data_IF_232404188687
#
_entry.id   IF_232404188687
#
_cell.length_a   1.000
_cell.length_b   1.000
_cell.length_c   1.000
_cell.angle_alpha   90.00
_cell.angle_beta   90.00
_cell.angle_gamma   90.00
#
_symmetry.space_group_name_H-M   'P 1'
#
loop_
_entity.id
_entity.type
_entity.pdbx_description
1 polymer ?
#
# COMPACT_ATOMS: atom_id res chain seq x y z
N UNK A 1 17.50 19.44 -2.78
CA UNK A 1 17.99 18.81 -1.78
C UNK A 1 17.47 18.93 -0.74
N UNK A 2 17.14 17.66 0.02
CA UNK A 2 16.44 17.14 1.47
C UNK A 2 17.10 17.95 2.68
N UNK A 3 15.89 18.75 3.12
CA UNK A 3 15.68 19.19 4.60
C UNK A 3 14.93 19.58 5.17
N UNK A 4 15.24 19.48 6.22
CA UNK A 4 14.04 19.60 7.67
C UNK A 4 14.06 21.21 7.85
N UNK A 5 12.85 21.35 7.97
CA UNK A 5 11.99 22.46 8.03
C UNK A 5 10.89 22.86 8.83
N UNK A 6 10.09 24.40 8.58
CA UNK A 6 8.59 24.15 8.69
C UNK A 6 7.80 24.72 7.24
N UNK A 7 6.96 23.93 7.45
CA UNK A 7 5.87 24.22 6.60
C UNK A 7 6.80 24.28 4.81
N UNK A 8 6.47 25.39 4.21
CA UNK A 8 6.93 25.21 2.58
C UNK A 8 8.87 25.66 2.64
N UNK A 9 9.47 25.54 3.83
CA UNK A 9 10.85 25.27 3.87
C UNK A 9 11.18 23.61 4.00
N UNK A 10 10.88 23.36 4.53
CA UNK A 10 11.08 21.51 4.33
C UNK A 10 11.17 20.97 2.93
N UNK A 11 12.14 20.01 2.42
CA UNK A 11 12.16 19.39 1.75
C UNK A 11 12.51 17.83 1.51
N UNK A 12 11.78 17.43 0.54
CA UNK A 12 11.35 15.94 0.70
C UNK A 12 12.53 15.32 -0.88
N UNK A 13 12.35 14.41 -0.68
CA UNK A 13 13.28 13.46 -1.59
C UNK A 13 11.55 12.89 -2.62
N UNK A 14 12.08 11.80 -2.94
CA UNK A 14 11.13 10.83 -4.06
C UNK A 14 10.44 10.26 -2.71
N UNK A 15 9.37 10.76 -2.33
CA UNK A 15 8.02 10.51 -1.53
C UNK A 15 7.86 8.77 -1.99
N UNK A 16 7.82 7.95 -1.12
CA UNK A 16 7.21 6.10 -1.81
C UNK A 16 6.47 5.71 -0.82
N UNK A 17 5.70 6.68 0.59
CA UNK A 17 4.80 5.78 0.94
C UNK A 17 4.39 7.30 2.75
N UNK A 18 2.95 7.01 3.32
CA UNK A 18 3.00 7.49 4.10
C UNK A 18 1.88 6.98 5.01
N UNK A 19 2.04 7.42 6.10
CA UNK A 19 1.00 6.78 7.15
C UNK A 19 0.63 7.92 8.78
N UNK A 20 -0.16 8.16 9.11
CA UNK A 20 -0.40 8.83 9.97
C UNK A 20 -0.75 8.21 11.12
N UNK A 21 -0.34 8.51 12.07
CA UNK A 21 -0.39 7.82 13.50
C UNK A 21 -2.26 8.06 14.01
N UNK A 22 -2.38 7.99 15.56
CA UNK A 22 -3.57 8.19 15.89
C UNK A 22 -3.86 9.52 16.52
N UNK A 23 -2.65 10.42 16.71
CA UNK A 23 -2.48 11.68 17.54
C UNK A 23 -2.56 12.81 16.43
N UNK A 24 -2.71 12.02 14.57
CA UNK A 24 -2.53 12.76 13.51
C UNK A 24 -1.10 13.37 13.55
N UNK A 25 0.33 12.91 13.67
CA UNK A 25 1.41 12.88 13.25
C UNK A 25 1.62 12.35 11.77
N UNK A 26 2.28 12.44 10.52
CA UNK A 26 2.03 12.22 9.31
C UNK A 26 3.73 11.46 9.22
N UNK A 27 4.05 10.59 8.84
CA UNK A 27 5.36 9.53 8.80
C UNK A 27 5.05 9.74 6.90
N UNK A 28 6.02 9.95 6.75
CA UNK A 28 6.86 9.76 5.58
C UNK A 28 8.37 9.57 4.68
N UNK A 29 8.09 7.92 4.41
CA UNK A 29 9.09 7.81 3.45
C UNK A 29 9.56 8.30 2.30
N UNK A 30 11.02 8.43 2.36
CA UNK A 30 11.35 9.20 0.88
C UNK A 30 12.70 8.27 0.59
N UNK A 31 13.11 8.23 -0.64
CA UNK A 31 14.33 7.65 -1.32
C UNK A 31 15.40 9.10 -1.45
N UNK A 32 16.60 8.64 -0.36
CA UNK A 32 17.72 9.48 -0.37
C UNK A 32 18.08 9.46 -2.16
N UNK A 33 18.44 10.83 -2.49
CA UNK A 33 19.53 11.00 -3.57
C UNK A 33 20.60 10.69 -3.52
N UNK A 34 21.69 10.58 -4.21
CA UNK A 34 23.12 10.79 -4.16
C UNK A 34 23.55 12.08 -4.33
N UNK A 35 25.10 11.97 -3.50
CA UNK A 35 25.43 13.86 -3.57
C UNK A 35 25.34 14.38 -4.97
N UNK A 36 25.56 13.39 -6.13
CA UNK A 36 25.28 14.50 -7.12
C UNK A 36 23.92 14.69 -7.91
N UNK A 37 22.96 14.40 -7.31
CA UNK A 37 21.76 14.83 -7.74
C UNK A 37 20.93 13.45 -8.63
N UNK A 38 22.24 12.56 -8.88
CA UNK A 38 21.72 11.41 -9.89
C UNK A 38 20.65 10.63 -9.17
N UNK A 39 19.74 9.42 -9.69
CA UNK A 39 19.22 8.65 -9.34
C UNK A 39 19.56 7.48 -8.99
N UNK A 40 20.79 7.62 -8.58
CA UNK A 40 21.27 6.46 -7.71
C UNK A 40 20.41 6.30 -6.64
N UNK A 41 19.54 5.14 -6.36
CA UNK A 41 18.53 5.01 -5.00
C UNK A 41 20.03 4.65 -4.01
N UNK A 42 19.83 5.42 -2.80
CA UNK A 42 20.78 5.55 -1.80
C UNK A 42 20.38 4.98 -0.53
N UNK A 43 19.05 4.38 -0.92
CA UNK A 43 18.58 4.23 0.57
C UNK A 43 17.66 4.95 0.92
N UNK A 44 16.75 4.72 1.93
CA UNK A 44 15.57 5.50 2.22
C UNK A 44 15.73 6.52 3.41
N UNK A 45 14.54 7.29 3.75
CA UNK A 45 14.91 8.43 5.02
C UNK A 45 12.94 8.15 5.76
N UNK A 46 12.78 8.35 6.66
CA UNK A 46 11.42 8.53 7.34
C UNK A 46 11.16 10.16 8.16
N UNK A 47 10.63 10.24 6.91
CA UNK A 47 10.20 11.82 7.96
C UNK A 47 9.22 11.88 8.90
N UNK A 48 9.07 12.79 10.20
CA UNK A 48 7.76 13.42 11.03
C UNK A 48 7.59 14.77 10.48
N UNK A 49 5.95 14.64 10.10
CA UNK A 49 5.36 16.01 9.74
C UNK A 49 4.66 16.26 10.65
N UNK A 50 4.86 17.01 12.10
CA UNK A 50 3.91 17.55 12.76
C UNK A 50 3.01 18.54 12.44
N UNK A 51 1.36 18.40 13.37
CA UNK A 51 0.57 19.77 12.97
C UNK A 51 1.08 20.77 12.68
N UNK A 52 1.66 21.56 13.41
CA UNK A 52 2.28 22.71 13.49
C UNK A 52 2.94 23.09 11.91
N UNK A 53 3.19 21.70 10.90
CA UNK A 53 4.10 21.29 9.73
C UNK A 53 5.79 21.64 10.40
N UNK A 54 6.30 21.28 11.26
CA UNK A 54 7.56 20.87 11.13
C UNK A 54 7.68 19.49 10.54
N UNK A 55 8.79 19.55 9.87
CA UNK A 55 9.54 18.74 9.63
C UNK A 55 10.86 18.01 10.29
N UNK A 56 10.81 17.01 10.50
CA UNK A 56 12.06 16.45 10.96
C UNK A 56 12.09 14.58 10.52
N UNK A 57 13.64 14.60 10.43
CA UNK A 57 14.08 13.48 9.82
C UNK A 57 14.11 12.41 11.38
N UNK A 58 13.49 11.04 10.85
CA UNK A 58 13.48 10.39 12.31
C UNK A 58 14.55 9.26 12.01
N UNK A 59 14.31 9.03 10.96
CA UNK A 59 15.72 7.72 10.51
C UNK A 59 16.38 8.12 9.23
N UNK A 60 17.17 7.56 8.83
CA UNK A 60 18.05 7.71 7.41
C UNK A 60 18.84 6.57 7.43
N UNK A 61 19.07 5.77 6.56
CA UNK A 61 19.20 4.28 6.23
C UNK A 61 20.22 4.67 6.59
N UNK A 62 21.21 3.89 6.67
CA UNK A 62 22.87 3.78 6.93
C UNK A 62 23.84 3.55 5.87
N UNK A 63 22.85 2.77 4.65
CA UNK A 63 23.46 2.42 3.29
C UNK A 63 24.58 3.24 2.75
N UNK A 64 25.72 2.38 2.55
CA UNK A 64 26.54 3.40 2.43
C UNK A 64 26.94 3.30 0.67
N UNK A 65 26.98 4.59 0.07
CA UNK A 65 27.32 4.90 -0.83
C UNK A 65 28.39 3.93 -1.62
N UNK A 66 29.42 3.41 -1.13
CA UNK A 66 30.21 2.82 -2.02
C UNK A 66 30.19 1.08 -2.28
N UNK A 67 28.90 0.51 -1.63
CA UNK A 67 28.40 -1.11 -2.09
C UNK A 67 27.64 -1.04 -3.17
N UNK A 68 27.76 -0.49 -4.01
CA UNK A 68 27.05 -0.57 -5.71
C UNK A 68 25.73 -0.21 -5.75
N UNK A 69 25.38 0.26 -6.67
CA UNK A 69 23.48 0.77 -6.65
C UNK A 69 22.78 -0.46 -7.13
N UNK A 70 21.72 -0.92 -6.20
CA UNK A 70 20.80 -1.69 -7.29
C UNK A 70 19.21 -0.78 -7.43
N UNK A 71 18.77 -0.14 -8.48
CA UNK A 71 18.11 1.04 -8.37
C UNK A 71 16.49 0.79 -8.05
N UNK A 72 16.33 -1.25 -7.68
CA UNK A 72 15.00 -1.29 -7.72
C UNK A 72 14.46 -1.94 -5.70
N UNK A 73 15.93 -1.42 -5.13
CA UNK A 73 15.78 -2.24 -4.13
C UNK A 73 15.53 -1.65 -2.56
N UNK A 74 15.25 -0.01 -3.21
CA UNK A 74 15.61 1.15 -1.48
C UNK A 74 14.48 2.16 -1.47
N UNK A 75 13.20 1.79 -1.68
CA UNK A 75 12.00 2.15 -0.84
C UNK A 75 11.34 1.02 0.23
N UNK A 76 11.62 2.53 1.35
CA UNK A 76 10.40 1.58 2.22
C UNK A 76 9.14 2.23 2.48
N UNK A 77 8.41 0.82 2.58
CA UNK A 77 6.56 1.37 2.72
C UNK A 77 6.63 1.10 4.50
N UNK A 78 5.60 2.06 4.90
CA UNK A 78 4.99 2.11 6.33
C UNK A 78 3.61 1.61 6.61
N UNK A 79 3.93 1.11 7.72
CA UNK A 79 2.21 0.89 8.19
C UNK A 79 2.29 0.78 9.53
N UNK A 80 1.52 2.08 9.96
CA UNK A 80 1.01 2.03 11.96
C UNK A 80 -0.35 1.08 12.28
N UNK A 81 0.11 0.14 13.44
CA UNK A 81 -0.87 -0.38 14.00
C UNK A 81 -1.54 0.15 15.20
N UNK A 82 -2.66 -0.58 15.28
CA UNK A 82 -3.45 0.20 16.61
C UNK A 82 -2.94 0.82 17.77
N UNK A 83 -1.30 0.25 17.90
CA UNK A 83 -0.97 0.64 19.18
C UNK A 83 0.46 2.01 18.64
N UNK A 84 -0.21 2.48 17.46
CA UNK A 84 1.08 3.14 17.36
C UNK A 84 2.26 2.98 16.74
N UNK A 85 2.51 1.76 16.64
CA UNK A 85 4.05 1.28 16.38
C UNK A 85 3.89 1.49 15.07
N UNK A 86 5.17 2.35 14.61
CA UNK A 86 5.61 2.59 13.30
C UNK A 86 6.25 1.57 12.92
N UNK A 87 5.98 0.79 11.76
CA UNK A 87 6.67 -0.16 10.79
C UNK A 87 7.23 0.48 9.80
N UNK A 88 8.81 0.45 9.37
CA UNK A 88 9.18 0.44 8.11
C UNK A 88 9.69 -0.88 7.46
N UNK A 89 9.30 -1.35 6.17
CA UNK A 89 9.48 -2.86 5.27
C UNK A 89 10.31 -1.84 4.09
N UNK A 90 11.41 -2.24 4.43
CA UNK A 90 12.37 -2.39 2.69
C UNK A 90 12.55 -3.77 1.99
N UNK A 91 12.68 -3.76 1.28
CA UNK A 91 13.62 -5.62 0.97
C UNK A 91 14.64 -5.97 1.32
N UNK A 92 15.63 -4.82 2.21
CA UNK A 92 16.35 -5.55 3.01
C UNK A 92 16.11 -5.71 4.13
N UNK A 93 15.10 -5.12 5.09
CA UNK A 93 14.53 -5.04 6.58
C UNK A 93 13.51 -4.33 6.82
N UNK A 94 12.41 -5.37 7.62
CA UNK A 94 11.69 -4.99 8.49
C UNK A 94 12.19 -4.16 9.82
N UNK A 95 11.89 -2.88 10.32
CA UNK A 95 12.10 -2.73 11.51
C UNK A 95 10.62 -1.45 12.27
N UNK A 96 10.64 -1.94 13.64
CA UNK A 96 10.22 -1.30 14.05
C UNK A 96 10.51 0.53 14.64
N UNK A 97 10.20 1.64 14.50
CA UNK A 97 10.93 3.58 14.22
C UNK A 97 10.38 3.19 15.55
N UNK A 98 11.07 4.09 16.52
CA UNK A 98 10.78 4.93 17.45
C UNK A 98 10.28 6.30 17.16
N UNK A 99 9.56 7.21 17.88
CA UNK A 99 9.53 8.67 17.79
C UNK A 99 10.64 9.01 18.07
N UNK A 100 11.43 8.49 18.73
CA UNK A 100 12.73 9.21 19.25
C UNK A 100 14.12 8.80 17.90
N UNK A 101 13.68 8.20 16.99
CA UNK A 101 14.27 7.95 15.48
C UNK A 101 14.95 5.97 15.87
N UNK A 102 15.31 5.49 17.37
CA UNK A 102 15.57 4.11 17.04
C UNK A 102 14.82 3.11 16.48
N UNK A 103 15.73 2.49 15.37
CA UNK A 103 15.20 1.24 15.13
C UNK A 103 15.48 0.41 15.11
N UNK A 104 14.16 -0.54 15.67
CA UNK A 104 14.37 -1.80 15.79
C UNK A 104 14.52 -3.08 15.11
N UNK A 105 15.75 -3.77 14.73
CA UNK A 105 15.06 -4.59 13.67
C UNK A 105 14.32 -5.96 13.97
N UNK A 106 12.83 -6.38 13.19
CA UNK A 106 12.23 -7.53 13.78
C UNK A 106 13.21 -8.81 12.90
N UNK A 107 12.56 -10.06 13.43
CA UNK A 107 13.67 -11.37 13.23
C UNK A 107 13.05 -11.98 11.54
N UNK A 108 12.62 -10.94 10.45
CA UNK A 108 12.64 -11.32 9.11
C UNK A 108 13.27 -11.60 8.47
N UNK A 109 13.66 -12.58 7.11
CA UNK A 109 14.19 -12.13 6.03
C UNK A 109 14.27 -11.24 5.60
N UNK A 110 14.81 -11.28 4.32
CA UNK A 110 14.82 -9.87 3.42
C UNK A 110 13.91 -10.46 2.65
N UNK A 111 12.95 -9.04 1.44
CA UNK A 111 11.93 -9.28 0.73
C UNK A 111 10.89 -8.45 1.36
N UNK A 112 10.94 -8.13 2.25
CA UNK A 112 9.22 -7.49 2.70
C UNK A 112 8.88 -6.20 1.86
N UNK A 113 7.49 -6.07 1.84
CA UNK A 113 7.02 -5.36 0.52
C UNK A 113 6.26 -4.59 1.11
N UNK A 114 4.89 -4.81 2.46
CA UNK A 114 4.31 -4.44 3.18
C UNK A 114 3.77 -5.11 4.50
N UNK A 115 3.65 -4.15 5.46
CA UNK A 115 2.82 -4.57 6.48
C UNK A 115 1.18 -4.27 6.52
N UNK A 116 0.37 -5.24 7.20
CA UNK A 116 -1.27 -5.25 7.08
C UNK A 116 -1.42 -5.06 8.21
N UNK A 117 -2.74 -4.65 9.11
CA UNK A 117 -3.41 -4.83 10.48
C UNK A 117 -4.41 -4.82 10.44
N UNK A 118 -4.82 -5.73 10.68
CA UNK A 118 -6.29 -6.36 11.67
C UNK A 118 -7.29 -5.23 12.04
N UNK A 119 -8.61 -5.35 12.28
CA UNK A 119 -9.03 -4.55 12.94
C UNK A 119 -9.00 -5.61 14.97
N UNK A 120 -8.99 -6.30 14.82
CA UNK A 120 -8.43 -6.91 15.91
C UNK A 120 -6.48 -6.06 16.56
N UNK A 121 -5.75 -5.60 15.52
CA UNK A 121 -4.35 -5.32 15.79
C UNK A 121 -3.55 -5.91 15.72
N UNK A 122 -3.72 -7.25 15.30
CA UNK A 122 -2.27 -8.30 14.75
C UNK A 122 -2.36 -7.69 13.65
N UNK A 123 -0.50 -7.29 13.39
CA UNK A 123 -0.38 -6.92 12.00
C UNK A 123 0.26 -8.45 11.41
N UNK A 124 0.40 -8.12 10.13
CA UNK A 124 1.52 -9.25 9.35
C UNK A 124 2.43 -8.69 8.35
N UNK A 125 3.04 -9.55 8.13
CA UNK A 125 4.27 -8.64 6.83
C UNK A 125 4.12 -9.69 5.85
N UNK A 126 3.84 -9.39 4.81
CA UNK A 126 3.63 -9.56 3.66
C UNK A 126 4.78 -9.67 2.32
N UNK A 127 5.22 -10.70 2.10
CA UNK A 127 6.19 -10.89 0.88
C UNK A 127 5.32 -10.94 -0.43
N UNK A 128 6.30 -11.50 -1.46
CA UNK A 128 5.48 -11.97 -2.72
C UNK A 128 5.17 -13.29 -2.72
N UNK A 129 5.76 -14.31 -1.47
CA UNK A 129 5.48 -15.37 -1.16
C UNK A 129 4.90 -16.07 0.08
N UNK A 130 5.33 -15.29 0.56
CA UNK A 130 4.72 -15.32 2.33
C UNK A 130 3.90 -14.49 3.14
N UNK A 131 3.35 -14.53 4.05
CA UNK A 131 2.47 -14.32 4.95
C UNK A 131 2.91 -14.56 6.39
N UNK A 132 3.64 -13.81 7.10
CA UNK A 132 4.17 -13.58 8.45
C UNK A 132 3.04 -12.95 9.52
N UNK A 133 2.90 -13.23 10.49
CA UNK A 133 1.94 -12.70 11.68
C UNK A 133 2.87 -12.59 12.48
N UNK A 134 3.15 -10.75 12.83
CA UNK A 134 4.21 -10.04 13.59
C UNK A 134 3.19 -9.97 15.32
N UNK A 135 3.74 -10.69 16.11
CA UNK A 135 3.25 -10.88 17.58
C UNK A 135 3.88 -9.54 18.37
N UNK A 136 3.38 -9.10 19.74
CA UNK A 136 3.35 -8.31 20.27
C UNK A 136 4.66 -7.68 20.44
N UNK A 137 5.49 -8.87 20.93
CA UNK A 137 7.29 -8.57 21.44
C UNK A 137 7.92 -8.87 20.43
N UNK A 138 7.52 -8.30 18.60
CA UNK A 138 8.10 -8.18 17.63
C UNK A 138 8.51 -9.23 16.82
N UNK A 139 8.40 -10.47 17.67
CA UNK A 139 8.64 -11.76 16.83
C UNK A 139 7.54 -12.01 15.92
N UNK A 140 7.85 -12.72 14.96
CA UNK A 140 7.05 -13.39 14.06
C UNK A 140 7.12 -14.62 13.01
N UNK A 141 5.65 -15.27 12.96
CA UNK A 141 5.97 -16.19 12.46
C UNK A 141 5.11 -16.73 11.00
N UNK A 142 6.13 -17.36 10.49
CA UNK A 142 4.76 -17.61 8.73
C UNK A 142 3.65 -18.48 9.04
N UNK A 143 2.64 -17.85 8.81
CA UNK A 143 1.19 -17.90 8.66
C UNK A 143 0.82 -18.95 7.66
N UNK A 144 1.36 -18.19 6.47
CA UNK A 144 0.84 -19.10 4.95
C UNK A 144 2.43 -18.68 4.14
N UNK A 145 2.45 -19.66 3.02
CA UNK A 145 3.57 -19.88 2.42
C UNK A 145 4.54 -20.39 2.63
N UNK A 146 5.70 -20.36 1.19
CA UNK A 146 6.68 -20.54 1.74
C UNK A 146 7.99 -19.58 1.21
N UNK A 147 9.00 -19.57 2.45
CA UNK A 147 10.36 -18.18 1.66
C UNK A 147 11.17 -19.05 0.95
N UNK A 148 10.91 -19.59 -0.44
CA UNK A 148 11.82 -19.71 -1.21
C UNK A 148 12.05 -18.70 -1.71
N UNK A 149 13.17 -17.76 -1.56
CA UNK A 149 13.40 -16.66 -2.28
C UNK A 149 13.75 -16.85 -3.50
N UNK A 150 12.49 -16.40 -4.63
CA UNK A 150 12.76 -16.54 -5.71
C UNK A 150 11.96 -15.20 -6.07
N UNK A 151 12.79 -13.98 -5.96
CA UNK A 151 12.66 -13.17 -6.84
C UNK A 151 12.43 -13.48 -8.12
N UNK A 152 11.02 -13.60 -8.85
CA UNK A 152 10.67 -14.30 -10.16
C UNK A 152 11.82 -13.43 -11.47
N UNK A 153 13.10 -14.03 -11.31
CA UNK A 153 13.46 -13.11 -12.87
C UNK A 153 12.30 -13.25 -14.09
N UNK A 154 12.01 -11.98 -14.66
CA UNK A 154 11.46 -12.40 -15.41
C UNK A 154 11.96 -13.62 -16.48
N UNK A 155 10.73 -14.32 -16.99
CA UNK A 155 11.20 -15.89 -17.43
C UNK A 155 11.09 -16.85 -16.36
N UNK A 156 11.27 -17.20 -15.42
CA UNK A 156 11.38 -18.02 -14.34
C UNK A 156 10.16 -18.85 -14.30
N UNK A 157 9.76 -20.04 -14.20
CA UNK A 157 9.02 -21.18 -13.63
C UNK A 157 8.69 -20.81 -12.91
N UNK A 158 7.92 -20.09 -11.47
CA UNK A 158 7.38 -20.04 -10.46
C UNK A 158 6.35 -20.89 -10.28
N UNK A 159 6.28 -21.61 -9.29
CA UNK A 159 5.43 -22.85 -9.63
C UNK A 159 4.28 -22.05 -8.91
N UNK A 160 3.20 -23.15 -9.62
CA UNK A 160 1.42 -23.32 -9.35
C UNK A 160 1.06 -23.06 -7.94
N UNK A 161 0.47 -22.10 -7.65
CA UNK A 161 -0.20 -22.14 -6.60
C UNK A 161 -0.57 -23.10 -6.53
N UNK A 162 -0.33 -23.40 -4.74
CA UNK A 162 -1.49 -24.76 -4.55
C UNK A 162 -1.87 -23.72 -3.08
N UNK A 163 -3.38 -24.29 -2.92
CA UNK A 163 -4.01 -23.99 -1.73
C UNK A 163 -3.84 -25.33 -0.09
N UNK A 164 -3.89 -25.01 1.11
CA UNK A 164 -3.37 -25.76 1.78
C UNK A 164 -3.20 -25.07 3.17
N UNK A 165 -2.94 -25.61 4.56
CA UNK A 165 -2.58 -25.36 5.34
C UNK A 165 -0.78 -24.82 5.35
N UNK A 166 -0.86 -23.77 5.65
CA UNK A 166 0.62 -23.19 6.49
C UNK A 166 1.08 -22.90 5.36
N UNK A 167 2.57 -23.76 5.64
CA UNK A 167 3.66 -24.05 4.34
C UNK A 167 3.38 -24.89 3.62
N UNK A 168 2.70 -25.61 3.38
CA UNK A 168 2.19 -26.32 2.25
C UNK A 168 1.68 -25.87 1.12
N UNK A 169 0.84 -24.48 1.81
CA UNK A 169 0.25 -23.47 0.33
C UNK A 169 1.60 -22.49 -0.08
N UNK A 170 1.15 -22.57 -1.57
CA UNK A 170 2.07 -21.64 -2.13
C UNK A 170 1.69 -20.65 -2.96
N UNK A 171 1.89 -19.36 -2.89
CA UNK A 171 1.51 -18.75 -3.88
C UNK A 171 2.55 -18.79 -5.05
N UNK A 172 1.50 -17.65 -6.37
CA UNK A 172 2.72 -17.57 -7.47
C UNK A 172 3.47 -16.30 -7.50
N UNK A 173 2.81 -15.22 -7.13
CA UNK A 173 2.98 -13.92 -6.48
C UNK A 173 1.88 -13.21 -6.03
N UNK A 174 2.26 -12.79 -4.87
CA UNK A 174 1.47 -12.19 -3.66
C UNK A 174 1.07 -10.31 -4.51
N UNK A 175 0.73 -9.83 -5.09
CA UNK A 175 0.25 -8.46 -4.96
C UNK A 175 0.21 -7.74 -3.52
N UNK A 176 0.96 -7.07 -2.74
CA UNK A 176 0.99 -6.54 -1.74
C UNK A 176 0.04 -5.34 -1.39
N UNK A 177 -0.29 -4.37 -2.82
CA UNK A 177 -0.85 -3.59 -2.64
C UNK A 177 -2.71 -3.59 -2.61
N UNK A 178 -2.91 -5.32 -3.06
CA UNK A 178 -3.73 -5.88 -2.97
C UNK A 178 -4.88 -6.95 -1.65
N UNK A 179 -3.96 -6.78 -0.77
CA UNK A 179 -4.08 -7.19 0.76
C UNK A 179 -4.79 -6.37 1.65
N UNK A 180 -6.10 -7.19 1.52
CA UNK A 180 -7.41 -7.00 2.60
C UNK A 180 -7.36 -7.24 3.75
N UNK A 181 -8.56 -7.14 4.68
CA UNK A 181 -8.49 -7.89 5.99
C UNK A 181 -10.04 -8.23 6.00
N UNK A 182 -11.27 -9.01 6.29
CA UNK A 182 -12.32 -8.86 7.23
C UNK A 182 -12.37 -8.54 8.02
N UNK A 183 -13.63 -7.95 9.13
CA UNK A 183 -13.22 -8.28 10.39
C UNK A 183 -13.42 -9.13 11.10
N UNK A 184 -13.51 -10.34 10.68
CA UNK A 184 -12.84 -11.77 11.37
C UNK A 184 -11.28 -11.90 11.22
N UNK A 185 -10.73 -11.20 10.58
CA UNK A 185 -9.21 -11.34 10.45
C UNK A 185 -8.67 -12.55 9.17
N UNK A 186 -9.28 -12.76 8.28
CA UNK A 186 -9.29 -13.28 6.78
C UNK A 186 -8.35 -12.18 6.07
N UNK A 187 -7.16 -12.67 5.53
CA UNK A 187 -6.82 -11.64 4.55
C UNK A 187 -7.63 -12.50 3.36
N UNK A 188 -7.90 -11.12 2.46
CA UNK A 188 -7.57 -11.68 1.04
C UNK A 188 -6.68 -10.86 -0.07
N UNK A 189 -6.10 -11.37 -1.09
CA UNK A 189 -5.22 -10.82 -1.57
C UNK A 189 -5.35 -11.18 -2.85
N UNK A 190 -4.76 -10.94 -3.93
CA UNK A 190 -4.17 -11.29 -5.57
C UNK A 190 -2.77 -12.06 -5.13
N UNK A 191 -3.09 -13.06 -5.80
CA UNK A 191 -1.85 -14.04 -6.31
C UNK A 191 -1.81 -14.31 -7.85
N UNK A 192 -0.98 -13.40 -8.25
CA UNK A 192 -0.79 -13.25 -10.08
C UNK A 192 -2.53 -12.86 -10.09
N UNK A 193 -3.40 -13.95 -10.84
CA UNK A 193 -4.32 -13.35 -11.27
C UNK A 193 -5.69 -14.37 -10.76
N UNK A 194 -5.34 -15.16 -9.09
CA UNK A 194 -6.17 -15.26 -8.63
C UNK A 194 -6.07 -14.39 -7.24
N UNK A 195 -7.97 -14.68 -6.91
CA UNK A 195 -8.01 -14.47 -5.16
C UNK A 195 -7.89 -15.34 -4.39
N UNK A 196 -6.71 -14.98 -3.70
CA UNK A 196 -7.16 -16.10 -2.45
C UNK A 196 -7.23 -15.45 -1.14
N UNK A 197 -7.91 -16.35 0.11
CA UNK A 197 -8.38 -16.34 1.08
C UNK A 197 -7.42 -16.80 2.12
N UNK A 198 -7.30 -15.91 3.26
CA UNK A 198 -6.07 -16.99 4.31
C UNK A 198 -6.70 -16.94 5.40
N UNK A 199 -6.81 -17.44 6.05
CA UNK A 199 -7.79 -17.42 7.64
C UNK A 199 -6.70 -16.79 8.57
N UNK A 200 -6.94 -16.64 9.71
CA UNK A 200 -6.32 -16.27 10.77
C UNK A 200 -5.36 -17.93 11.24
N UNK A 201 -5.87 -19.00 10.65
CA UNK A 201 -4.98 -20.27 11.61
C UNK A 201 -3.99 -20.91 10.22
N UNK A 202 -4.16 -19.67 9.11
CA UNK A 202 -3.03 -20.25 7.53
C UNK A 202 -4.02 -21.05 6.94
N UNK A 203 -5.10 -21.40 6.64
CA UNK A 203 -5.64 -21.97 5.72
C UNK A 203 -5.32 -21.77 4.74
N UNK A 204 -5.37 -21.48 3.24
CA UNK A 204 -5.38 -20.99 2.50
C UNK A 204 -6.19 -21.61 1.07
N UNK A 205 -7.00 -21.17 0.34
CA UNK A 205 -7.45 -21.25 -0.42
C UNK A 205 -8.07 -20.52 -1.58
N UNK A 206 -7.96 -21.10 -2.80
CA UNK A 206 -8.72 -19.30 -4.01
C UNK A 206 -9.92 -19.79 -3.87
N UNK A 207 -10.15 -18.10 -3.98
CA UNK A 207 -12.21 -18.04 -3.71
C UNK A 207 -12.36 -17.27 -4.90
N UNK A 208 -11.92 -17.25 -5.86
CA UNK A 208 -11.85 -16.89 -7.25
C UNK A 208 -10.70 -16.76 -8.24
N UNK A 209 -11.17 -16.99 -9.68
CA UNK A 209 -9.82 -16.55 -10.69
C UNK A 209 -9.13 -17.87 -11.23
N UNK A 210 -8.38 -17.75 -11.87
CA UNK A 210 -7.19 -18.97 -12.13
C UNK A 210 -6.09 -18.68 -12.66
N UNK A 211 -5.09 -19.33 -13.04
CA UNK A 211 -3.65 -19.02 -13.81
C UNK A 211 -3.89 -18.32 -14.90
N UNK A 212 -5.11 -18.45 -15.40
CA UNK A 212 -5.31 -17.37 -17.28
C UNK A 212 -5.76 -15.99 -16.78
N UNK A 213 -4.67 -15.35 -17.05
CA UNK A 213 -5.05 -13.37 -17.25
C UNK A 213 -5.72 -13.17 -18.72
N UNK A 214 -5.75 -14.48 -19.68
CA UNK A 214 -5.54 -13.57 -21.15
C UNK A 214 -6.60 -12.88 -21.48
N UNK A 215 -8.05 -12.85 -20.42
CA UNK A 215 -9.07 -12.05 -20.50
C UNK A 215 -9.65 -12.34 -19.45
N UNK A 216 -10.58 -11.36 -19.05
CA UNK A 216 -11.43 -10.66 -17.82
C UNK A 216 -12.35 -11.31 -18.05
N UNK A 217 -13.60 -12.07 -17.15
CA UNK A 217 -14.68 -13.06 -17.83
C UNK A 217 -15.24 -13.39 -15.63
N UNK A 218 -16.58 -12.72 -15.87
CA UNK A 218 -17.33 -13.00 -14.61
C UNK A 218 -17.60 -14.56 -14.17
N UNK A 219 -18.52 -14.71 -13.27
CA UNK A 219 -18.70 -16.14 -13.32
C UNK A 219 -17.93 -16.45 -11.50
N UNK A 220 -18.42 -17.79 -11.18
CA UNK A 220 -17.99 -18.39 -9.43
C UNK A 220 -17.19 -18.94 -9.63
N UNK A 221 -16.40 -18.80 -8.71
CA UNK A 221 -14.52 -19.49 -7.93
C UNK A 221 -13.60 -19.69 -9.31
N UNK A 222 -13.10 -20.89 -9.88
CA UNK A 222 -12.57 -21.38 -10.97
C UNK A 222 -13.02 -20.68 -12.63
N UNK A 223 -14.63 -20.08 -12.17
CA UNK A 223 -15.23 -19.90 -13.55
C UNK A 223 -14.61 -18.65 -14.44
N UNK A 224 -14.58 -17.80 -13.29
CA UNK A 224 -13.59 -16.24 -13.12
C UNK A 224 -12.59 -15.99 -13.63
N UNK A 225 -12.16 -14.81 -14.33
CA UNK A 225 -10.63 -14.35 -14.54
C UNK A 225 -10.88 -13.20 -14.77
N UNK A 226 -9.40 -12.79 -13.90
CA UNK A 226 -8.85 -11.39 -13.93
C UNK A 226 -7.56 -11.68 -14.81
N UNK A 227 -7.65 -10.16 -15.25
CA UNK A 227 -6.34 -10.03 -16.32
C UNK A 227 -4.93 -9.53 -14.99
N UNK A 228 -5.38 -8.45 -14.52
CA UNK A 228 -4.27 -7.09 -13.76
C UNK A 228 -5.10 -7.14 -12.55
N UNK A 229 -5.58 -7.83 -11.10
CA UNK A 229 -6.22 -6.87 -10.26
C UNK A 229 -4.42 -6.65 -9.41
N UNK A 230 -4.96 -5.31 -9.11
CA UNK A 230 -3.75 -4.18 -8.44
C UNK A 230 -4.13 -3.47 -7.84
N UNK A 231 -5.30 -3.16 -7.41
CA UNK A 231 -5.59 -2.79 -6.02
C UNK A 231 -6.95 -3.53 -5.76
N UNK A 232 -7.09 -3.33 -4.01
CA UNK A 232 -8.19 -4.07 -3.40
C UNK A 232 -8.76 -3.36 -2.47
N UNK A 233 -10.22 -3.41 -1.98
CA UNK A 233 -11.27 -3.40 -1.09
C UNK A 233 -12.00 -4.07 -0.16
N UNK A 234 -12.48 -4.30 1.17
CA UNK A 234 -13.03 -4.89 1.54
C UNK A 234 -14.09 -4.38 2.22
N UNK A 235 -15.49 -3.86 2.12
CA UNK A 235 -16.64 -3.46 2.30
C UNK A 235 -17.77 -4.30 2.26
N UNK A 236 -18.49 -3.91 3.11
CA UNK A 236 -20.20 -4.57 3.49
C UNK A 236 -19.76 -6.54 3.37
N UNK A 237 -19.01 -6.82 3.69
CA UNK A 237 -19.05 -8.70 3.08
C UNK A 237 -18.73 -8.86 1.86
N UNK A 238 -17.88 -7.92 0.90
CA UNK A 238 -17.36 -7.81 -0.41
C UNK A 238 -16.20 -7.29 -0.74
N UNK A 239 -15.37 -7.91 -1.65
CA UNK A 239 -14.24 -7.76 -2.00
C UNK A 239 -14.54 -6.85 -3.64
N UNK A 240 -13.65 -5.22 -3.29
CA UNK A 240 -14.00 -4.92 -4.67
C UNK A 240 -12.66 -4.66 -5.20
N UNK A 241 -11.90 -4.99 -6.55
CA UNK A 241 -10.95 -5.24 -7.36
C UNK A 241 -11.06 -4.34 -8.13
N UNK A 242 -10.07 -3.41 -8.41
CA UNK A 242 -9.70 -2.96 -9.67
C UNK A 242 -8.90 -3.76 -10.33
N UNK A 243 -9.45 -4.65 -11.23
CA UNK A 243 -8.48 -5.53 -12.56
C UNK A 243 -8.45 -4.62 -13.72
N UNK A 244 -7.32 -4.62 -14.11
CA UNK A 244 -6.84 -3.50 -15.26
C UNK A 244 -7.67 -1.95 -15.16
N UNK A 245 -8.89 -1.94 -15.71
CA UNK A 245 -9.28 -0.71 -15.66
C UNK A 245 -10.85 -0.82 -15.48
N UNK A 246 -11.21 -1.67 -15.07
CA UNK A 246 -12.58 -2.25 -14.34
C UNK A 246 -12.40 -2.65 -12.62
N UNK A 247 -13.88 -2.43 -12.40
CA UNK A 247 -13.97 -2.53 -11.14
C UNK A 247 -14.44 -4.07 -11.07
N UNK A 248 -14.61 -4.74 -10.38
CA UNK A 248 -14.78 -6.10 -10.08
C UNK A 248 -15.47 -5.76 -8.86
N UNK A 249 -16.29 -6.49 -8.20
CA UNK A 249 -16.88 -7.02 -7.46
C UNK A 249 -17.02 -8.37 -6.74
N UNK A 250 -16.59 -9.08 -5.95
CA UNK A 250 -16.14 -10.58 -4.97
C UNK A 250 -17.22 -10.82 -3.99
N UNK A 251 -17.70 -11.49 -3.80
CA UNK A 251 -18.47 -12.40 -3.22
C UNK A 251 -17.47 -13.00 -2.11
N UNK A 252 -17.87 -13.66 -1.04
CA UNK A 252 -17.20 -14.46 0.02
C UNK A 252 -17.36 -15.70 -0.28
N UNK A 253 -17.87 -16.10 -1.57
CA UNK A 253 -18.63 -17.36 -1.86
C UNK A 253 -17.92 -17.50 -2.96
N UNK A 254 -17.52 -16.23 -3.56
CA UNK A 254 -16.57 -16.61 -4.93
C UNK A 254 -17.00 -16.42 -6.12
N UNK A 255 -18.20 -15.78 -6.24
CA UNK A 255 -19.13 -15.07 -7.25
C UNK A 255 -17.98 -13.69 -7.53
N UNK A 256 -17.67 -13.70 -8.83
CA UNK A 256 -17.09 -12.24 -9.67
C UNK A 256 -18.28 -12.03 -10.46
N UNK A 257 -18.39 -10.26 -10.22
CA UNK A 257 -19.14 -9.60 -11.74
C UNK A 257 -18.50 -8.33 -11.28
N UNK A 258 -18.32 -7.89 -12.85
CA UNK A 258 -18.15 -6.22 -13.21
C UNK A 258 -18.72 -5.59 -13.41
N UNK A 259 -18.84 -4.36 -12.58
CA UNK A 259 -19.32 -3.14 -12.50
C UNK A 259 -19.20 -2.49 -13.83
N UNK A 260 -20.23 -1.39 -14.25
CA UNK A 260 -19.87 -0.83 -15.88
C UNK A 260 -19.27 0.67 -15.66
N UNK A 261 -18.61 0.15 -14.10
CA UNK A 261 -17.67 1.88 -13.51
C UNK A 261 -16.07 1.81 -14.13
N UNK A 262 -16.07 2.20 -15.44
CA UNK A 262 -15.01 2.07 -16.14
C UNK A 262 -13.54 2.48 -14.95
N UNK A 263 -12.45 2.88 -14.57
CA UNK A 263 -11.32 3.75 -13.61
C UNK A 263 -9.75 3.27 -14.58
N UNK A 264 -9.80 4.01 -15.78
CA UNK A 264 -9.19 3.96 -16.42
C UNK A 264 -7.62 5.31 -15.55
N UNK A 265 -6.83 3.90 -15.58
CA UNK A 265 -5.69 4.80 -14.90
C UNK A 265 -5.95 4.73 -13.41
N UNK A 266 -7.04 4.85 -12.56
CA UNK A 266 -6.71 4.08 -11.04
C UNK A 266 -5.77 3.94 -10.48
N UNK A 267 -4.80 4.01 -9.57
CA UNK A 267 -4.06 3.88 -9.21
C UNK A 267 -4.21 2.57 -7.94
N UNK A 268 -5.25 3.40 -6.94
CA UNK A 268 -5.70 2.82 -5.64
C UNK A 268 -7.02 2.91 -5.20
N UNK A 269 -7.28 1.68 -5.04
CA UNK A 269 -8.85 1.93 -4.02
C UNK A 269 -8.22 1.62 -2.51
N UNK A 270 -9.14 2.37 -1.78
CA UNK A 270 -9.34 2.20 -0.49
C UNK A 270 -10.31 2.08 0.64
N UNK A 271 -10.48 1.88 1.65
CA UNK A 271 -12.19 2.26 2.21
C UNK A 271 -11.07 2.87 3.58
N UNK A 272 -11.73 3.71 4.21
CA UNK A 272 -11.75 4.59 4.96
C UNK A 272 -12.09 3.52 6.76
N UNK A 273 -12.82 2.69 6.79
CA UNK A 273 -13.38 2.06 7.64
C UNK A 273 -14.78 2.40 8.15
N UNK A 274 -15.44 3.39 7.81
CA UNK A 274 -16.74 4.03 8.15
C UNK A 274 -17.45 4.03 6.95
N UNK A 275 -17.21 3.02 5.75
CA UNK A 275 -17.89 2.80 4.91
C UNK A 275 -18.00 3.72 3.46
N UNK A 276 -16.75 4.58 3.47
CA UNK A 276 -16.65 5.05 1.88
C UNK A 276 -15.55 4.70 1.49
N UNK A 277 -15.51 4.30 0.12
CA UNK A 277 -14.42 3.91 -0.89
C UNK A 277 -13.74 5.14 -1.05
N UNK A 278 -12.38 5.45 -1.50
CA UNK A 278 -11.55 6.13 -2.10
C UNK A 278 -10.95 5.66 -3.39
N UNK A 279 -10.63 5.95 -4.07
CA UNK A 279 -10.20 6.03 -5.71
C UNK A 279 -9.48 6.74 -5.71
N UNK A 280 -7.89 6.84 -5.98
CA UNK A 280 -6.82 7.67 -6.07
C UNK A 280 -6.39 7.47 -7.49
N UNK A 281 -6.61 8.67 -8.35
CA UNK A 281 -6.00 8.85 -9.82
C UNK A 281 -4.91 9.95 -9.75
N UNK A 282 -4.13 9.75 -11.31
CA UNK A 282 -3.14 10.74 -11.36
C UNK A 282 -2.91 11.84 -11.59
N UNK A 283 -4.38 12.37 -11.17
CA UNK A 283 -4.78 13.92 -10.72
C UNK A 283 -5.88 14.22 -10.27
N UNK A 284 -6.67 13.52 -9.14
CA UNK A 284 -7.59 13.49 -8.62
C UNK A 284 -7.75 12.76 -7.71
N UNK A 285 -8.58 12.88 -6.48
CA UNK A 285 -9.63 11.68 -5.54
C UNK A 285 -10.98 11.89 -5.68
N UNK A 286 -11.31 10.50 -6.15
CA UNK A 286 -13.27 10.56 -6.17
C UNK A 286 -13.59 9.52 -4.71
N UNK A 287 -14.59 9.48 -4.77
CA UNK A 287 -15.46 8.82 -3.88
C UNK A 287 -16.07 7.73 -4.87
N UNK A 288 -16.19 6.74 -4.42
CA UNK A 288 -16.83 5.37 -4.95
C UNK A 288 -18.29 5.04 -4.31
N UNK A 289 -19.39 5.29 -4.70
CA UNK A 289 -20.70 5.13 -4.23
C UNK A 289 -21.02 3.79 -4.25
N UNK A 290 -21.97 3.27 -3.60
CA UNK A 290 -22.58 1.87 -3.34
C UNK A 290 -23.27 1.71 -4.83
N UNK A 291 -23.03 2.61 -5.45
CA UNK A 291 -24.37 2.25 -7.37
C UNK A 291 -23.17 2.44 -8.06
N UNK A 292 -22.00 2.44 -7.29
CA UNK A 292 -20.47 2.21 -8.79
C UNK A 292 -20.18 3.28 -8.91
N UNK A 293 -20.90 5.11 -8.90
CA UNK A 293 -20.75 6.13 -9.57
C UNK A 293 -19.32 6.67 -8.39
N UNK A 294 -18.42 7.09 -9.48
CA UNK A 294 -17.37 8.28 -9.03
C UNK A 294 -17.79 9.75 -8.88
N UNK A 295 -17.24 10.23 -7.39
CA UNK A 295 -17.93 11.71 -7.46
C UNK A 295 -16.19 11.77 -7.04
N UNK A 296 -15.79 13.40 -7.60
CA UNK A 296 -14.63 13.91 -7.37
C UNK A 296 -14.91 14.31 -5.99
N UNK A 297 -13.95 14.15 -4.79
CA UNK A 297 -13.42 14.50 -3.85
C UNK A 297 -12.33 15.87 -3.87
N UNK A 298 -11.22 15.43 -4.15
CA UNK A 298 -10.35 16.55 -4.64
C UNK A 298 -9.56 16.59 -6.01
N UNK A 299 -8.92 17.53 -6.30
CA UNK A 299 -8.52 17.63 -7.76
C UNK A 299 -9.11 17.86 -8.70
N UNK A 300 -9.02 18.36 -9.97
CA UNK A 300 -9.71 18.45 -10.95
C UNK A 300 -9.26 17.51 -12.44
N UNK A 301 -9.80 16.57 -12.66
CA UNK A 301 -9.48 15.61 -13.76
C UNK A 301 -9.08 16.45 -14.99
N UNK A 302 -7.95 16.24 -15.48
CA UNK A 302 -7.94 16.51 -16.98
C UNK A 302 -6.71 18.01 -16.99
N UNK A 303 -6.45 18.77 -15.79
CA UNK A 303 -6.03 19.88 -15.86
C UNK A 303 -4.59 19.66 -14.50
N UNK A 304 -3.54 19.30 -14.93
CA UNK A 304 -2.26 19.25 -14.10
C UNK A 304 -1.56 19.89 -14.20
N UNK A 305 -0.94 21.28 -15.37
CA UNK A 305 0.34 21.72 -15.24
C UNK A 305 0.97 21.95 -13.93
N UNK A 306 0.19 22.60 -12.47
CA UNK A 306 0.07 22.91 -11.36
C UNK A 306 -0.78 22.57 -10.59
N UNK A 307 0.43 22.20 -9.37
CA UNK A 307 -0.63 22.15 -7.82
C UNK A 307 -1.30 23.76 -7.51
N UNK A 308 -2.64 23.67 -6.95
CA UNK A 308 -3.18 24.51 -6.19
C UNK A 308 -3.92 24.56 -5.07
N UNK A 309 -3.86 24.98 -3.95
CA UNK A 309 -4.59 25.05 -2.72
C UNK A 309 -5.82 24.93 -3.07
N UNK A 310 -6.46 24.53 -2.14
CA UNK A 310 -8.76 24.91 -2.35
C UNK A 310 -9.22 23.71 -1.50
N UNK A 311 -10.11 23.95 -1.54
CA UNK A 311 -11.27 23.00 -0.40
C UNK A 311 -12.06 22.41 -2.19
N UNK A 312 -11.53 20.90 -1.88
CA UNK A 312 -12.09 19.97 -2.42
C UNK A 312 -11.83 19.72 -4.02
N UNK A 313 -12.79 20.16 -4.77
CA UNK A 313 -12.84 20.49 -5.89
C UNK A 313 -12.39 21.86 -6.37
N UNK A 314 -11.72 22.72 -5.74
CA UNK A 314 -11.46 24.02 -5.98
C UNK A 314 -10.07 23.66 -6.12
N UNK A 315 -9.36 22.39 -5.22
CA UNK A 315 -8.02 22.46 -5.36
C UNK A 315 -7.54 21.71 -6.45
N UNK A 316 -6.04 21.62 -6.55
CA UNK A 316 -5.64 21.04 -8.04
C UNK A 316 -4.44 20.23 -7.85
N UNK A 317 -4.96 18.89 -8.03
CA UNK A 317 -3.55 17.93 -7.76
C UNK A 317 -3.15 17.39 -8.22
N UNK A 318 -1.60 16.99 -8.25
CA UNK A 318 -0.60 16.57 -9.57
C UNK A 318 0.23 15.94 -8.59
N UNK A 319 -0.41 14.02 -9.42
CA UNK A 319 0.60 12.74 -9.42
C UNK A 319 -0.09 12.64 -7.46
N UNK A 320 -1.12 12.46 -6.88
CA UNK A 320 -1.19 12.51 -5.45
C UNK A 320 -1.04 10.79 -5.66
N UNK A 321 -0.12 10.11 -4.81
CA UNK A 321 0.58 8.88 -4.42
C UNK A 321 -0.05 7.72 -3.51
N UNK A 322 -0.08 8.88 -2.31
CA UNK A 322 -0.58 8.59 -1.22
C UNK A 322 -1.74 9.03 -0.83
N UNK A 323 -3.08 8.17 0.11
CA UNK A 323 -4.17 8.82 0.55
C UNK A 323 -3.99 8.17 2.10
N UNK A 324 -3.80 8.90 3.05
CA UNK A 324 -4.62 8.65 4.65
C UNK A 324 -5.53 9.27 5.43
N UNK A 325 -5.83 8.49 6.43
CA UNK A 325 -6.80 9.54 6.83
C UNK A 325 -6.85 9.94 8.19
N UNK A 326 -7.06 10.71 8.95
CA UNK A 326 -7.15 10.96 10.65
C UNK A 326 -8.30 10.13 11.21
N UNK A 327 -8.18 9.94 12.64
CA UNK A 327 -9.53 9.71 13.35
C UNK A 327 -10.96 10.60 13.11
N UNK A 328 -10.40 11.94 12.87
CA UNK A 328 -11.70 12.81 12.43
C UNK A 328 -12.50 12.61 11.01
N UNK A 329 -11.64 12.08 9.75
CA UNK A 329 -12.17 11.46 8.47
C UNK A 329 -11.31 12.88 8.00
N UNK A 330 -10.88 13.48 7.91
CA UNK A 330 -9.47 14.24 7.17
C UNK A 330 -8.62 13.56 6.21
N UNK A 331 -8.93 13.99 5.19
CA UNK A 331 -7.93 13.20 4.22
C UNK A 331 -6.40 13.95 3.81
N UNK A 332 -5.74 13.27 4.09
CA UNK A 332 -4.07 13.99 3.12
C UNK A 332 -3.99 13.05 2.49
N UNK A 333 -3.67 14.03 1.24
CA UNK A 333 -3.22 13.34 -0.23
C UNK A 333 -1.96 13.81 0.09
N UNK A 334 -1.58 13.25 -0.55
CA UNK A 334 0.21 13.71 -0.61
C UNK A 334 0.55 13.21 -2.40
N UNK A 335 1.57 14.69 -2.93
CA UNK A 335 1.61 15.22 -3.64
C UNK A 335 3.35 14.95 -4.12
N UNK A 336 3.28 14.17 -5.46
CA UNK A 336 5.17 14.15 -6.06
C UNK A 336 5.17 15.16 -6.58
N UNK A 337 5.55 16.34 -6.33
CA UNK A 337 6.48 17.59 -7.42
C UNK A 337 8.08 16.98 -7.61
N UNK A 338 8.10 17.62 -8.61
CA UNK A 338 9.76 17.37 -9.15
C UNK A 338 10.68 18.12 -8.14
N UNK A 339 10.16 19.67 -7.65
CA UNK A 339 11.20 20.09 -6.77
C UNK A 339 10.14 20.61 -5.73
N UNK A 340 9.10 20.72 -5.39
CA UNK A 340 8.14 21.52 -4.61
C UNK A 340 7.18 21.30 -3.49
N UNK A 341 7.18 20.90 -2.29
CA UNK A 341 6.27 20.26 -1.05
C UNK A 341 5.55 21.73 -0.39
N UNK A 342 4.15 21.50 -0.45
CA UNK A 342 3.13 22.41 0.61
C UNK A 342 2.23 21.44 0.74
N UNK A 343 2.04 22.14 2.16
CA UNK A 343 1.17 21.53 2.97
C UNK A 343 -0.04 22.49 3.07
N UNK A 344 -1.24 21.70 2.74
CA UNK A 344 -2.24 22.40 2.92
C UNK A 344 -2.24 22.63 4.87
N UNK A 345 -2.91 23.53 5.58
CA UNK A 345 -2.84 23.25 6.80
C UNK A 345 -4.34 22.46 6.86
N UNK A 346 -4.98 22.46 8.71
CA UNK A 346 -6.15 21.40 8.31
C UNK A 346 -7.37 22.27 7.96
N UNK A 347 -7.36 21.27 5.95
CA UNK A 347 -7.86 22.11 5.43
C UNK A 347 -9.22 21.11 4.99
N UNK A 348 -10.08 20.13 5.58
CA UNK A 348 -11.04 19.24 5.51
C UNK A 348 -11.66 19.31 6.32
N UNK A 349 -12.78 21.02 6.67
CA UNK A 349 -13.99 20.87 6.78
C UNK A 349 -14.66 21.50 5.96
#
# INVERSE_FOLDING_TARGET
MRADGVGQDARFGGIVDAELDSKGALYISEIKRDKTGGYYYSGYAVRSVGRDGTVKTLYADPFDEQRGASPSLYAATLAIDKRDQLFVTSLSQTHLLGKDGTATALPFGQGGQRIVTSAAGVSYRITYATISRIEADGSATVLAGAETVVTPAAGSDVAAPVDGPGSSARFKFIQPETVVLDPAGNLYLADSTMIRKVTPQGLVSTLAGTTDGSAARDGAGSGARFINPHSMAYQDGQLLVIDKDTLRRVSLDGVVTTTATSLPTARVLRADGQGTLFVIFPEHVATLGADGKLTVLAGKPNLSETSVDGIGAAARLRLPQYLTADPSGNLYAIEQQTVTYRSSGPAFN
#
